data_IF_117847770055
#
_entry.id   IF_117847770055
#
_cell.length_a   1.000
_cell.length_b   1.000
_cell.length_c   1.000
_cell.angle_alpha   90.00
_cell.angle_beta   90.00
_cell.angle_gamma   90.00
#
_symmetry.space_group_name_H-M   'P 1'
#
loop_
_entity.id
_entity.type
_entity.pdbx_description
1 polymer ?
#
# COMPACT_ATOMS: atom_id res chain seq x y z
N UNK A 1 -2.23 21.93 -19.73
CA UNK A 1 -2.52 20.63 -20.45
C UNK A 1 -3.87 21.12 -21.33
N UNK A 2 -4.76 21.28 -20.87
CA UNK A 2 -6.18 21.90 -21.96
C UNK A 2 -6.40 23.32 -22.96
N UNK A 3 -5.21 24.13 -21.89
CA UNK A 3 -4.77 25.35 -22.93
C UNK A 3 -3.68 25.04 -23.69
N UNK A 4 -2.78 23.84 -23.62
CA UNK A 4 -2.01 23.78 -24.64
C UNK A 4 -2.29 22.93 -25.99
N UNK A 5 -3.38 21.96 -25.34
CA UNK A 5 -4.58 21.17 -26.52
C UNK A 5 -4.89 22.29 -27.33
N UNK A 6 -5.70 23.53 -26.72
CA UNK A 6 -6.40 24.13 -27.60
C UNK A 6 -5.49 25.22 -28.50
N UNK A 7 -4.16 25.78 -27.86
CA UNK A 7 -3.74 25.89 -28.89
C UNK A 7 -2.80 25.32 -30.02
N UNK A 8 -2.70 24.36 -29.83
CA UNK A 8 -2.16 23.18 -30.48
C UNK A 8 -3.33 22.87 -31.69
N UNK A 9 -4.77 22.80 -31.33
CA UNK A 9 -5.82 22.46 -31.91
C UNK A 9 -6.30 23.56 -32.96
N UNK A 10 -6.07 24.79 -32.80
CA UNK A 10 -6.02 26.12 -33.08
C UNK A 10 -5.10 26.77 -33.94
N UNK A 11 -3.77 26.17 -34.21
CA UNK A 11 -2.69 26.05 -34.90
C UNK A 11 -3.17 25.22 -36.00
N UNK A 12 -3.91 24.00 -36.24
CA UNK A 12 -4.17 23.00 -37.12
C UNK A 12 -5.37 22.98 -37.81
N UNK A 13 -6.08 24.26 -37.75
CA UNK A 13 -7.26 24.67 -37.80
C UNK A 13 -8.38 23.67 -37.28
N UNK A 14 -8.31 22.77 -36.17
CA UNK A 14 -9.44 22.16 -35.81
C UNK A 14 -9.90 22.12 -34.03
N UNK A 15 -9.82 23.26 -34.04
CA UNK A 15 -10.62 23.57 -32.72
C UNK A 15 -11.89 23.40 -32.52
N UNK A 16 -12.38 22.43 -33.19
CA UNK A 16 -13.70 21.27 -32.88
C UNK A 16 -13.39 20.61 -32.23
N UNK A 17 -11.98 19.91 -32.07
CA UNK A 17 -10.91 18.79 -31.18
C UNK A 17 -11.49 19.44 -29.70
N UNK A 18 -10.93 19.89 -29.40
CA UNK A 18 -11.13 20.98 -27.90
C UNK A 18 -11.81 20.49 -27.14
N UNK A 19 -13.24 20.61 -27.52
CA UNK A 19 -14.63 19.89 -26.15
C UNK A 19 -14.84 18.26 -26.32
N UNK A 20 -14.13 17.68 -27.52
CA UNK A 20 -14.30 16.55 -27.40
C UNK A 20 -13.45 15.97 -25.92
N UNK A 21 -11.74 16.74 -26.48
CA UNK A 21 -10.60 15.97 -25.78
C UNK A 21 -11.39 16.50 -24.12
N UNK A 22 -11.65 17.59 -23.97
CA UNK A 22 -12.07 17.98 -23.00
C UNK A 22 -13.28 16.71 -22.04
N UNK A 23 -13.75 16.87 -22.83
CA UNK A 23 -15.09 15.48 -22.07
C UNK A 23 -13.94 14.31 -21.92
N UNK A 24 -13.28 13.96 -22.95
CA UNK A 24 -12.23 12.35 -22.93
C UNK A 24 -11.59 12.38 -21.51
N UNK A 25 -11.19 13.85 -21.67
CA UNK A 25 -10.51 13.70 -20.11
C UNK A 25 -11.02 14.43 -19.08
N UNK A 26 -12.28 14.58 -18.89
CA UNK A 26 -13.42 14.54 -17.80
C UNK A 26 -13.22 13.28 -17.38
N UNK A 27 -13.97 12.18 -18.43
CA UNK A 27 -14.25 11.23 -18.14
C UNK A 27 -13.15 10.21 -17.73
N UNK A 28 -12.10 10.28 -18.12
CA UNK A 28 -10.20 9.91 -17.58
C UNK A 28 -10.24 10.23 -16.02
N UNK A 29 -10.56 11.47 -15.67
CA UNK A 29 -9.89 11.63 -14.49
C UNK A 29 -10.96 10.92 -13.65
N UNK A 30 -12.82 11.32 -13.92
CA UNK A 30 -13.49 10.69 -12.81
C UNK A 30 -13.17 8.66 -12.63
N UNK A 31 -13.06 8.25 -13.98
CA UNK A 31 -12.70 6.96 -13.84
C UNK A 31 -11.46 6.83 -12.82
N UNK A 32 -10.62 7.25 -12.83
CA UNK A 32 -9.40 7.18 -12.67
C UNK A 32 -9.28 7.45 -10.62
N UNK A 33 -10.14 8.94 -10.31
CA UNK A 33 -10.78 8.90 -8.84
C UNK A 33 -11.55 7.62 -8.78
N UNK A 34 -12.12 7.26 -9.42
CA UNK A 34 -13.21 6.10 -8.87
C UNK A 34 -12.21 4.66 -8.19
N UNK A 35 -11.12 4.53 -9.67
CA UNK A 35 -10.31 3.41 -9.33
C UNK A 35 -9.35 4.05 -7.06
N UNK A 36 -8.96 5.30 -7.53
CA UNK A 36 -8.18 5.10 -6.39
C UNK A 36 -9.12 5.63 -5.23
N UNK A 37 -9.89 5.41 -5.12
CA UNK A 37 -11.17 5.11 -3.94
C UNK A 37 -10.79 4.08 -3.66
N UNK A 38 -11.17 2.99 -4.27
CA UNK A 38 -11.55 1.38 -3.77
C UNK A 38 -10.15 0.87 -3.34
N UNK A 39 -9.25 1.31 -4.04
CA UNK A 39 -7.69 0.14 -4.33
C UNK A 39 -7.21 0.18 -2.79
N UNK A 40 -6.88 1.63 -1.78
CA UNK A 40 -6.11 2.12 -0.83
C UNK A 40 -6.85 1.56 0.42
N UNK A 41 -8.41 2.05 -0.12
CA UNK A 41 -9.65 1.81 1.18
C UNK A 41 -9.28 0.03 1.28
N UNK A 42 -9.19 -0.99 0.43
CA UNK A 42 -9.01 -2.33 0.61
C UNK A 42 -7.57 -2.34 1.02
N UNK A 43 -6.74 -2.18 0.90
CA UNK A 43 -5.20 -2.25 1.70
C UNK A 43 -5.48 -1.70 3.28
N UNK A 44 -6.13 -1.20 3.22
CA UNK A 44 -6.33 -0.34 4.72
C UNK A 44 -7.00 -1.41 5.63
N UNK A 45 -8.43 -1.57 5.09
CA UNK A 45 -9.38 -2.54 5.29
C UNK A 45 -8.79 -4.56 5.58
N UNK A 46 -8.16 -4.87 4.81
CA UNK A 46 -7.13 -6.10 5.17
C UNK A 46 -5.97 -5.91 6.38
N UNK A 47 -5.48 -4.89 6.44
CA UNK A 47 -4.57 -4.50 7.83
C UNK A 47 -5.24 -4.11 8.58
N UNK A 48 -6.59 -3.18 8.64
CA UNK A 48 -7.72 -3.17 9.71
C UNK A 48 -7.87 -4.65 10.25
N UNK A 49 -8.62 -5.61 9.40
CA UNK A 49 -9.04 -6.76 10.26
C UNK A 49 -8.00 -7.92 10.52
N UNK A 50 -6.84 -7.01 10.68
CA UNK A 50 -5.67 -8.09 11.63
C UNK A 50 -5.12 -7.60 12.68
N UNK A 51 -6.80 -6.53 13.09
CA UNK A 51 -6.31 -5.67 14.52
C UNK A 51 -5.62 -4.54 14.67
N UNK A 52 -5.31 -3.94 13.40
CA UNK A 52 -4.55 -2.54 13.42
C UNK A 52 -5.09 -1.41 13.11
N UNK A 53 -6.65 -1.37 13.30
CA UNK A 53 -7.71 -0.39 13.37
C UNK A 53 -8.75 -0.55 14.13
N UNK A 54 -9.46 0.07 14.95
CA UNK A 54 -10.86 0.18 15.20
C UNK A 54 -12.02 -0.99 14.67
N UNK A 55 -12.83 -1.75 15.31
CA UNK A 55 -13.77 -2.37 14.53
C UNK A 55 -14.98 -1.20 13.57
N UNK A 56 -14.99 0.00 14.04
CA UNK A 56 -15.62 1.11 13.50
C UNK A 56 -15.42 1.03 12.17
N UNK A 57 -13.55 0.97 12.02
CA UNK A 57 -13.33 1.05 10.50
C UNK A 57 -13.44 -0.47 9.60
N UNK A 58 -13.77 -1.70 10.42
CA UNK A 58 -13.62 -2.87 9.50
C UNK A 58 -15.20 -3.10 9.25
N UNK A 59 -15.89 -2.36 9.37
CA UNK A 59 -17.14 -2.88 8.75
C UNK A 59 -17.54 -2.25 7.28
N UNK A 60 -18.00 -3.53 6.79
CA UNK A 60 -18.00 -3.69 5.51
C UNK A 60 -20.04 -2.87 5.61
N UNK A 61 -20.63 -2.94 3.88
CA UNK A 61 -21.93 -3.02 3.59
C UNK A 61 -22.25 -4.55 2.94
N UNK A 62 -23.49 -4.36 2.56
CA UNK A 62 -23.66 -5.78 1.96
C UNK A 62 -23.39 -6.34 0.73
N UNK A 63 -22.40 -5.39 0.32
CA UNK A 63 -21.60 -5.75 -1.27
C UNK A 63 -20.27 -5.90 -0.67
N UNK A 64 -19.76 -5.90 0.37
CA UNK A 64 -18.81 -5.92 0.78
C UNK A 64 -17.85 -4.71 0.76
N UNK A 65 -18.21 -3.74 0.33
CA UNK A 65 -17.88 -2.22 0.39
C UNK A 65 -17.64 -1.84 1.66
N UNK A 66 -15.91 -1.25 2.26
CA UNK A 66 -15.44 -0.89 3.47
C UNK A 66 -16.00 0.79 3.73
N UNK A 67 -17.37 0.56 3.91
CA UNK A 67 -18.22 1.86 4.12
C UNK A 67 -17.51 3.32 5.02
N UNK A 68 -17.04 2.46 6.07
CA UNK A 68 -16.90 3.44 7.27
C UNK A 68 -15.70 4.13 6.83
N UNK A 69 -14.60 3.06 6.01
CA UNK A 69 -13.30 3.74 5.48
C UNK A 69 -13.81 4.83 4.40
N UNK A 70 -14.55 4.14 3.57
CA UNK A 70 -15.00 5.56 2.59
C UNK A 70 -15.72 7.05 2.83
N UNK A 71 -16.36 6.62 4.01
CA UNK A 71 -16.69 7.74 4.58
C UNK A 71 -15.81 8.72 5.16
N UNK A 72 -14.81 7.87 5.89
CA UNK A 72 -13.98 9.21 6.82
C UNK A 72 -12.79 9.85 5.45
N UNK A 73 -12.56 8.89 4.31
CA UNK A 73 -11.99 9.55 3.47
C UNK A 73 -12.44 10.80 2.52
N UNK A 74 -13.40 10.18 2.19
CA UNK A 74 -14.50 11.48 1.48
C UNK A 74 -14.86 12.75 2.92
N UNK A 75 -15.09 12.32 4.00
CA UNK A 75 -15.05 13.55 4.74
C UNK A 75 -13.91 14.25 4.99
N UNK A 76 -12.50 13.64 4.96
CA UNK A 76 -11.17 14.03 4.79
C UNK A 76 -11.14 15.00 3.81
N UNK A 77 -11.59 14.16 2.64
CA UNK A 77 -11.06 15.48 1.44
C UNK A 77 -12.46 16.45 1.02
N UNK A 78 -13.60 16.40 1.79
CA UNK A 78 -14.61 17.29 1.53
C UNK A 78 -14.23 18.18 2.88
N UNK A 79 -13.63 18.28 3.71
CA UNK A 79 -13.06 19.05 4.48
C UNK A 79 -11.73 20.16 4.12
N UNK A 80 -11.19 19.47 3.29
CA UNK A 80 -9.50 19.93 2.86
C UNK A 80 -10.14 20.22 1.37
N UNK A 81 -11.25 20.20 0.66
CA UNK A 81 -12.09 21.17 -0.10
C UNK A 81 -12.23 22.61 0.64
N UNK A 82 -12.44 22.60 1.37
CA UNK A 82 -12.90 24.13 2.08
C UNK A 82 -11.52 25.00 1.98
N UNK A 83 -10.72 24.58 2.00
CA UNK A 83 -9.40 25.55 1.22
C UNK A 83 -9.58 26.18 0.31
N UNK A 84 -10.58 25.83 -1.00
CA UNK A 84 -10.89 26.40 -2.20
C UNK A 84 -11.90 27.73 -1.53
N UNK A 85 -11.91 28.30 -0.45
CA UNK A 85 -12.51 29.28 0.31
C UNK A 85 -11.81 30.51 0.46
N UNK A 86 -10.51 29.90 0.74
CA UNK A 86 -9.32 30.68 1.41
C UNK A 86 -8.11 31.24 0.40
N UNK A 87 -8.15 29.88 -0.38
CA UNK A 87 -7.10 30.21 -1.47
C UNK A 87 -7.38 31.06 -2.81
N UNK A 88 -6.56 31.54 -2.90
CA UNK A 88 -6.79 33.13 -4.37
C UNK A 88 -7.17 32.46 -5.63
N UNK A 89 -6.46 31.03 -6.20
CA UNK A 89 -6.95 30.40 -7.42
C UNK A 89 -6.91 28.79 -7.16
N UNK A 90 -7.30 28.25 -7.87
CA UNK A 90 -7.42 26.81 -8.07
C UNK A 90 -6.05 25.96 -8.46
N UNK A 91 -4.63 27.06 -9.15
CA UNK A 91 -3.89 26.53 -8.82
C UNK A 91 -2.70 26.95 -7.62
N UNK A 92 -3.09 27.57 -7.24
CA UNK A 92 -2.46 27.67 -5.92
C UNK A 92 -2.90 26.51 -4.76
N UNK A 93 -4.43 26.21 -4.96
CA UNK A 93 -5.01 25.24 -4.08
C UNK A 93 -4.28 23.75 -4.59
N UNK A 94 -4.21 23.44 -6.33
CA UNK A 94 -3.98 22.10 -6.27
C UNK A 94 -1.98 22.14 -6.12
N UNK A 95 -1.42 23.30 -5.67
CA UNK A 95 0.29 23.27 -5.62
C UNK A 95 0.09 22.55 -3.80
N UNK A 96 -0.73 23.03 -2.92
CA UNK A 96 -0.86 22.98 -1.42
C UNK A 96 -0.89 21.52 -1.37
N UNK A 97 -2.15 21.29 -1.71
CA UNK A 97 -2.93 19.39 -1.75
C UNK A 97 -1.95 18.33 -2.38
N UNK A 98 -0.87 19.17 -3.66
CA UNK A 98 -0.09 17.96 -4.36
C UNK A 98 1.33 18.14 -2.97
N UNK A 99 2.19 19.02 -2.81
CA UNK A 99 3.26 19.49 -1.43
C UNK A 99 2.40 18.38 -0.60
N UNK A 100 1.42 18.92 -0.06
CA UNK A 100 1.29 17.88 1.76
C UNK A 100 1.19 16.49 0.98
N UNK A 101 0.76 15.98 -0.19
CA UNK A 101 0.92 14.59 -0.49
C UNK A 101 2.18 14.35 -0.58
N UNK A 102 3.61 14.73 -1.43
CA UNK A 102 4.88 14.48 -1.39
C UNK A 102 4.95 14.23 -0.02
N UNK A 103 5.18 15.07 0.83
CA UNK A 103 5.54 15.49 2.19
C UNK A 103 5.26 14.11 2.56
N UNK A 104 4.04 13.65 2.74
CA UNK A 104 3.40 12.28 3.42
C UNK A 104 4.27 11.28 2.67
N UNK A 105 3.93 11.53 1.45
CA UNK A 105 5.00 10.08 0.96
C UNK A 105 6.34 10.07 1.12
N UNK A 106 7.20 10.89 0.93
CA UNK A 106 8.27 11.02 1.58
C UNK A 106 8.69 10.88 3.15
N UNK A 107 7.86 10.91 3.74
CA UNK A 107 8.06 10.50 5.73
C UNK A 107 7.85 9.13 5.05
N UNK A 108 6.71 8.74 4.52
CA UNK A 108 6.51 6.67 4.22
C UNK A 108 8.20 6.24 3.65
N UNK A 109 8.75 6.97 2.35
CA UNK A 109 9.68 6.72 2.14
C UNK A 109 11.35 6.68 3.08
N UNK A 110 11.19 7.68 3.94
CA UNK A 110 12.41 7.85 4.83
C UNK A 110 12.12 6.84 6.30
N UNK A 111 10.92 6.10 6.27
CA UNK A 111 10.74 5.29 7.31
C UNK A 111 11.00 4.01 6.18
N UNK A 112 10.57 3.98 5.01
CA UNK A 112 10.70 2.31 4.44
C UNK A 112 12.19 2.53 4.07
N UNK A 113 12.89 3.13 3.54
CA UNK A 113 14.26 3.26 3.99
C UNK A 113 14.75 2.45 5.19
N UNK A 114 14.65 3.45 5.92
CA UNK A 114 15.29 3.17 7.95
C UNK A 114 14.54 1.71 8.05
N UNK A 115 13.83 1.13 7.29
CA UNK A 115 13.16 0.03 7.71
C UNK A 115 13.55 -1.22 7.41
N UNK A 116 14.06 -0.84 6.01
CA UNK A 116 14.64 -1.74 5.44
C UNK A 116 16.38 -1.89 5.84
N UNK A 117 16.54 -0.64 6.12
CA UNK A 117 17.92 -0.85 6.85
C UNK A 117 18.23 -1.59 7.73
N UNK A 118 17.15 -1.59 8.62
CA UNK A 118 17.15 -1.82 10.37
C UNK A 118 16.76 -3.58 10.32
N UNK A 119 15.67 -3.71 9.29
CA UNK A 119 15.72 -5.07 8.96
C UNK A 119 16.73 -6.39 8.80
N UNK A 120 18.02 -5.41 8.16
CA UNK A 120 18.53 -6.55 7.86
C UNK A 120 19.65 -6.57 9.43
N UNK A 121 19.30 -6.01 10.15
CA UNK A 121 20.10 -6.47 11.72
C UNK A 121 19.24 -7.18 12.67
N UNK A 122 17.52 -6.62 12.33
CA UNK A 122 16.48 -7.56 13.48
C UNK A 122 16.44 -9.09 13.16
N UNK A 123 16.40 -9.14 11.52
CA UNK A 123 16.00 -10.62 11.39
C UNK A 123 17.57 -10.89 9.84
N UNK A 124 17.91 -11.46 10.60
CA UNK A 124 19.14 -11.60 10.14
C UNK A 124 19.02 -13.48 9.24
N UNK A 125 18.53 -13.49 9.72
CA UNK A 125 17.69 -15.57 9.69
C UNK A 125 16.64 -15.37 8.28
N UNK A 126 16.22 -14.49 7.98
CA UNK A 126 14.66 -14.49 7.33
C UNK A 126 15.26 -15.07 5.80
N UNK A 127 14.54 -16.07 5.16
CA UNK A 127 15.12 -16.64 3.77
C UNK A 127 14.16 -15.37 2.83
N UNK A 128 15.06 -14.55 2.08
CA UNK A 128 14.86 -13.50 1.29
C UNK A 128 14.96 -14.09 -0.58
N UNK A 129 13.81 -14.24 -1.02
CA UNK A 129 13.65 -14.48 -2.31
C UNK A 129 14.78 -13.81 -3.01
N UNK A 130 14.45 -12.26 -2.65
CA UNK A 130 15.47 -11.44 -3.56
C UNK A 130 15.86 -10.30 -2.18
N UNK A 131 17.54 -10.56 -2.69
CA UNK A 131 18.29 -9.83 -1.66
C UNK A 131 19.09 -8.70 -2.37
N UNK A 132 19.27 -7.39 -1.99
CA UNK A 132 20.39 -6.52 -2.40
C UNK A 132 21.29 -6.94 -1.98
N UNK A 133 22.75 -7.11 -2.82
CA UNK A 133 24.00 -7.40 -2.44
C UNK A 133 24.06 -8.80 -1.64
N UNK A 134 24.85 -9.47 -2.86
CA UNK A 134 25.38 -10.70 -2.45
C UNK A 134 25.98 -11.50 -1.25
N UNK A 135 26.78 -10.21 -0.51
CA UNK A 135 27.76 -10.12 1.14
C UNK A 135 26.96 -9.47 1.30
N UNK A 136 27.33 -8.96 2.89
CA UNK A 136 27.12 -8.31 3.98
C UNK A 136 26.11 -7.63 4.06
N UNK A 137 25.74 -6.22 4.22
CA UNK A 137 25.18 -4.94 4.55
C UNK A 137 25.75 -4.14 3.69
N UNK A 138 26.71 -3.88 3.15
CA UNK A 138 27.17 -2.25 2.45
C UNK A 138 26.25 -2.21 1.41
N UNK A 139 26.17 -2.36 0.27
CA UNK A 139 25.17 -2.62 -0.27
C UNK A 139 23.47 -1.84 0.06
N UNK A 140 23.55 -2.37 0.76
CA UNK A 140 22.05 -2.27 1.30
C UNK A 140 21.96 -0.65 2.37
N UNK A 141 23.39 -0.56 2.97
CA UNK A 141 23.72 1.05 3.47
C UNK A 141 23.42 2.36 2.35
N UNK A 142 24.52 1.76 1.78
CA UNK A 142 24.41 2.66 -0.04
C UNK A 142 23.55 2.78 -0.54
N UNK A 143 22.71 1.93 -0.78
CA UNK A 143 20.70 1.88 -1.68
C UNK A 143 20.11 2.55 -0.69
N UNK A 144 20.15 2.21 0.61
CA UNK A 144 19.50 2.86 1.95
C UNK A 144 19.58 3.58 2.14
N UNK A 145 20.76 4.30 2.60
CA UNK A 145 20.69 5.57 2.89
C UNK A 145 20.85 6.92 1.97
N UNK A 146 21.38 6.31 0.49
CA UNK A 146 21.01 7.64 -0.44
C UNK A 146 19.85 7.55 -1.01
N UNK A 147 18.86 6.67 -1.11
CA UNK A 147 17.50 7.06 -1.20
C UNK A 147 16.77 7.63 0.16
N UNK A 148 16.73 7.43 1.35
CA UNK A 148 16.90 8.02 2.20
C UNK A 148 17.36 9.79 2.26
N UNK A 149 18.77 10.32 2.32
CA UNK A 149 19.25 10.70 1.77
C UNK A 149 18.57 11.95 0.78
N UNK A 150 17.86 11.27 -0.34
CA UNK A 150 17.09 12.04 -1.59
C UNK A 150 16.06 12.35 -1.17
N UNK A 151 15.41 11.54 -0.12
CA UNK A 151 13.99 11.50 0.35
C UNK A 151 14.05 12.64 1.06
N UNK A 152 15.05 12.57 2.09
CA UNK A 152 14.97 13.84 3.17
C UNK A 152 15.87 15.13 2.03
N UNK A 153 16.39 15.33 1.40
CA UNK A 153 16.38 16.26 0.46
C UNK A 153 15.19 16.80 -0.32
N UNK A 154 14.41 16.16 -0.81
CA UNK A 154 13.15 16.02 -1.50
C UNK A 154 12.43 17.10 -0.24
N UNK A 155 12.39 16.73 1.04
CA UNK A 155 11.54 16.78 2.33
C UNK A 155 11.79 18.25 2.14
N UNK A 156 12.89 18.32 2.79
CA UNK A 156 13.04 20.05 2.80
C UNK A 156 12.67 20.65 1.68
N UNK A 157 13.34 20.77 0.61
CA UNK A 157 12.89 21.66 -0.26
C UNK A 157 11.35 21.60 -0.53
N UNK A 158 10.60 20.59 -0.39
CA UNK A 158 9.07 20.67 -0.47
C UNK A 158 8.03 21.76 0.34
N UNK A 159 9.29 22.60 1.71
CA UNK A 159 8.91 23.23 2.09
C UNK A 159 9.07 24.92 1.54
N UNK A 160 10.10 24.70 0.42
CA UNK A 160 10.50 26.31 -0.57
C UNK A 160 9.23 26.45 -1.76
N UNK A 161 8.12 27.67 -1.34
CA UNK A 161 7.01 27.61 -2.20
C UNK A 161 7.52 27.71 -3.70
N UNK A 162 6.99 27.56 -4.45
CA UNK A 162 7.26 28.25 -6.38
C UNK A 162 7.19 29.45 -6.20
N UNK A 163 8.67 30.39 -6.44
CA UNK A 163 8.09 31.37 -6.92
C UNK A 163 6.83 31.94 -8.15
N UNK A 164 6.57 31.33 -8.71
CA UNK A 164 5.84 31.22 -10.18
C UNK A 164 4.12 31.54 -9.89
N UNK A 165 4.13 30.95 -8.20
CA UNK A 165 2.84 30.97 -8.26
C UNK A 165 2.27 31.97 -6.66
N UNK A 166 1.49 32.99 -7.28
CA UNK A 166 0.88 33.35 -5.80
C UNK A 166 0.37 32.37 -5.13
N UNK A 167 0.96 32.13 -4.20
CA UNK A 167 0.86 31.21 -2.92
C UNK A 167 -0.50 31.71 -1.94
N UNK A 168 -1.05 33.21 -2.28
CA UNK A 168 -1.44 33.57 -1.58
C UNK A 168 -0.85 34.09 -0.20
N UNK A 169 -1.12 33.74 1.01
CA UNK A 169 -0.04 33.71 2.22
C UNK A 169 0.56 32.76 2.53
N UNK A 170 1.81 32.82 2.21
CA UNK A 170 3.34 31.74 3.22
C UNK A 170 2.66 31.37 4.08
N UNK A 171 1.98 32.06 5.31
CA UNK A 171 1.26 31.36 6.59
C UNK A 171 0.21 30.66 6.15
N UNK A 172 -0.67 30.29 5.40
CA UNK A 172 -1.69 29.41 5.34
C UNK A 172 -0.88 28.38 4.16
N UNK A 173 -0.06 28.31 3.38
CA UNK A 173 0.24 27.46 2.76
C UNK A 173 1.54 26.55 3.96
N UNK A 174 2.23 27.10 5.01
CA UNK A 174 2.86 26.82 5.91
C UNK A 174 2.10 25.74 6.63
N UNK A 175 1.03 26.46 7.24
CA UNK A 175 0.17 25.86 8.22
C UNK A 175 -0.38 24.88 7.79
N UNK A 176 -0.70 24.98 6.38
CA UNK A 176 -1.62 23.65 6.24
C UNK A 176 -0.51 22.66 5.79
N UNK A 177 0.51 22.89 5.76
CA UNK A 177 1.37 21.38 5.18
C UNK A 177 1.94 20.84 6.57
N UNK A 178 2.46 21.61 7.97
CA UNK A 178 2.96 21.15 9.16
C UNK A 178 1.43 20.46 9.64
N UNK A 179 0.59 21.44 9.74
CA UNK A 179 -0.48 20.79 10.54
C UNK A 179 -1.45 19.56 9.85
N UNK A 180 -1.54 19.62 8.83
CA UNK A 180 -2.01 18.56 7.80
C UNK A 180 -0.85 17.17 7.71
N UNK A 181 0.36 17.81 7.68
CA UNK A 181 1.46 16.44 8.15
C UNK A 181 1.22 15.82 9.12
N UNK A 182 1.41 16.65 10.10
CA UNK A 182 1.41 16.43 11.59
C UNK A 182 -0.04 15.19 12.06
N UNK A 183 -1.30 16.05 12.12
CA UNK A 183 -2.38 15.08 11.74
C UNK A 183 -2.41 13.76 11.03
N UNK A 184 -2.07 13.96 10.22
CA UNK A 184 -2.32 13.03 9.32
C UNK A 184 -1.46 11.47 9.64
N UNK A 185 -0.04 11.94 9.39
CA UNK A 185 0.85 11.12 10.05
C UNK A 185 0.80 10.95 11.66
N UNK A 186 0.41 11.48 12.47
CA UNK A 186 -0.03 11.16 13.86
C UNK A 186 -1.43 10.41 14.14
N UNK A 187 -2.08 10.38 13.01
CA UNK A 187 -3.32 9.48 13.34
C UNK A 187 -3.07 7.86 13.77
N UNK A 188 -2.17 7.52 12.11
CA UNK A 188 -1.91 5.88 12.39
C UNK A 188 -1.39 5.64 13.74
N UNK A 189 -0.11 6.37 14.21
CA UNK A 189 0.52 6.26 15.57
C UNK A 189 -0.56 6.12 16.76
N UNK A 190 -1.31 7.37 16.53
CA UNK A 190 -2.24 7.13 18.06
C UNK A 190 -3.04 5.80 17.19
N UNK A 191 -4.14 5.82 16.93
CA UNK A 191 -4.43 4.04 16.33
C UNK A 191 -3.51 3.09 17.10
N UNK A 192 -2.60 2.47 16.76
CA UNK A 192 -1.53 1.66 17.13
C UNK A 192 -1.24 1.61 18.17
N UNK A 193 -0.91 2.70 19.35
CA UNK A 193 -0.74 2.93 20.80
C UNK A 193 -2.27 2.49 21.19
N UNK A 194 -3.62 2.68 20.89
CA UNK A 194 -5.00 2.12 21.54
C UNK A 194 -5.19 0.96 21.10
N UNK A 195 -4.30 0.21 20.31
CA UNK A 195 -4.65 -0.95 19.58
C UNK A 195 -4.92 -2.23 20.91
N UNK A 196 -6.11 -2.83 20.94
CA UNK A 196 -6.66 -3.38 21.73
C UNK A 196 -6.67 -4.99 21.65
N UNK A 197 -6.47 -6.10 21.75
CA UNK A 197 -6.52 -7.55 21.67
C UNK A 197 -8.12 -7.89 21.05
N UNK A 198 -8.73 -7.06 21.38
CA UNK A 198 -10.27 -7.72 21.02
C UNK A 198 -10.76 -7.06 19.47
N UNK A 199 -9.89 -5.90 18.52
CA UNK A 199 -9.65 -5.74 17.38
C UNK A 199 -9.38 -6.38 16.26
N UNK A 200 -9.24 -7.50 17.15
CA UNK A 200 -8.60 -9.29 15.79
C UNK A 200 -10.01 -9.39 15.19
N UNK A 201 -10.29 -9.19 13.80
CA UNK A 201 -11.26 -10.04 13.87
C UNK A 201 -11.12 -11.59 13.27
N UNK A 202 -12.33 -12.95 14.68
CA UNK A 202 -11.93 -13.79 14.37
C UNK A 202 -11.81 -14.40 12.78
N UNK A 203 -12.77 -14.13 11.94
CA UNK A 203 -12.61 -14.50 10.81
C UNK A 203 -11.77 -13.58 9.63
N UNK A 204 -10.37 -13.28 10.07
CA UNK A 204 -9.25 -12.59 9.22
C UNK A 204 -8.86 -13.89 8.64
N UNK A 205 -8.54 -13.52 7.27
CA UNK A 205 -7.24 -14.76 6.42
C UNK A 205 -6.11 -13.97 6.03
N UNK A 206 -6.20 -12.64 7.34
CA UNK A 206 -5.05 -12.22 6.94
C UNK A 206 -3.50 -12.98 7.78
N UNK A 207 -2.09 -12.84 7.04
CA UNK A 207 -0.98 -13.82 7.55
C UNK A 207 -0.79 -12.90 8.78
N UNK A 208 -0.75 -13.67 10.08
CA UNK A 208 0.13 -12.66 10.92
C UNK A 208 1.39 -12.64 10.87
N UNK A 209 1.75 -11.15 11.15
CA UNK A 209 3.05 -10.38 10.51
C UNK A 209 4.37 -11.58 11.62
N UNK A 210 5.17 -11.68 11.02
CA UNK A 210 6.52 -12.67 11.50
C UNK A 210 6.83 -12.59 12.43
N UNK A 211 6.53 -11.30 13.50
CA UNK A 211 6.90 -10.79 14.61
C UNK A 211 5.76 -10.78 16.00
N UNK A 212 4.47 -11.47 15.23
CA UNK A 212 3.29 -11.68 16.28
C UNK A 212 3.82 -12.93 16.72
N UNK A 213 3.16 -13.48 18.07
CA UNK A 213 3.32 -14.62 18.19
C UNK A 213 2.28 -15.24 17.70
N UNK A 214 2.02 -16.50 17.02
CA UNK A 214 0.94 -17.04 16.36
C UNK A 214 0.38 -18.07 17.72
N UNK A 215 -1.13 -17.78 17.65
CA UNK A 215 -1.49 -18.83 18.45
C UNK A 215 -1.60 -20.10 17.71
N UNK A 216 -1.45 -20.95 18.92
CA UNK A 216 -1.47 -22.18 18.21
C UNK A 216 -2.70 -22.86 17.72
N UNK A 217 -2.77 -22.37 16.24
CA UNK A 217 -3.85 -23.47 15.67
C UNK A 217 -4.00 -24.21 15.80
N UNK A 218 -4.62 -25.65 16.22
CA UNK A 218 -4.36 -26.63 16.06
C UNK A 218 -4.41 -27.41 14.91
N UNK A 219 -3.21 -27.69 14.03
CA UNK A 219 -2.82 -28.23 12.95
C UNK A 219 -3.84 -28.99 12.79
N UNK A 220 -4.86 -28.64 11.60
CA UNK A 220 -5.65 -29.68 10.92
C UNK A 220 -4.57 -30.39 9.85
N UNK A 221 -4.34 -31.54 10.19
CA UNK A 221 -3.96 -32.12 9.32
C UNK A 221 -4.27 -33.27 8.05
N UNK A 222 -4.63 -32.02 7.43
CA UNK A 222 -4.94 -32.14 5.54
C UNK A 222 -3.50 -33.04 5.14
N UNK A 223 -3.61 -34.61 6.12
CA UNK A 223 -2.56 -35.69 5.74
C UNK A 223 -3.13 -35.74 3.82
N UNK A 224 -2.22 -35.53 2.65
CA UNK A 224 -2.26 -35.85 1.43
C UNK A 224 -2.20 -37.65 1.55
N UNK A 225 -3.41 -38.52 1.69
CA UNK A 225 -2.79 -39.71 2.18
C UNK A 225 -2.96 -41.00 0.63
N UNK A 226 -1.00 -40.98 0.20
CA UNK A 226 -1.12 -41.96 -0.78
C UNK A 226 -1.86 -43.10 -0.44
N UNK A 227 -2.76 -43.10 -1.80
CA UNK A 227 -3.77 -44.39 -1.82
C UNK A 227 -3.16 -45.53 -2.14
N UNK A 228 -2.95 -46.33 -1.06
CA UNK A 228 -2.55 -48.23 -0.97
C UNK A 228 -3.81 -49.11 -0.95
N UNK A 229 -4.43 -49.57 -1.95
CA UNK A 229 -5.32 -50.56 -2.11
C UNK A 229 -5.13 -52.10 -1.24
N UNK A 230 -4.98 -52.22 0.06
CA UNK A 230 -5.25 -53.35 0.78
C UNK A 230 -6.63 -54.11 1.12
N UNK A 231 -6.87 -55.16 0.49
CA UNK A 231 -7.98 -56.29 0.57
C UNK A 231 -8.40 -56.82 -0.22
N UNK A 232 -8.09 -58.45 -0.30
CA UNK A 232 -8.51 -59.04 0.77
C UNK A 232 -7.86 -60.51 0.05
N UNK A 233 -7.65 -61.80 0.78
CA UNK A 233 -7.19 -63.08 0.29
C UNK A 233 -7.80 -63.95 -0.04
N UNK A 234 -7.99 -64.64 -1.45
CA UNK A 234 -8.52 -65.50 -1.96
C UNK A 234 -7.90 -66.37 -2.67
N UNK A 235 -7.65 -67.66 -1.51
CA UNK A 235 -6.82 -69.04 -1.86
C UNK A 235 -7.08 -69.62 -3.09
N UNK A 236 -5.90 -69.76 -3.71
CA UNK A 236 -5.56 -71.09 -4.23
C UNK A 236 -5.05 -71.23 -4.90
N UNK A 237 -3.42 -72.43 -4.68
CA UNK A 237 -1.95 -72.61 -5.26
C UNK A 237 -1.23 -73.42 -6.58
N UNK A 238 -0.89 -72.96 -7.05
CA UNK A 238 -0.15 -74.10 -8.27
C UNK A 238 1.39 -73.29 -8.69
N UNK A 239 2.57 -73.65 -7.92
CA UNK A 239 3.36 -75.07 -8.70
C UNK A 239 4.80 -74.12 -9.04
N UNK A 240 5.63 -74.79 -8.54
CA UNK A 240 6.57 -74.80 -9.57
C UNK A 240 7.83 -73.51 -9.74
N UNK A 241 9.11 -73.17 -10.20
CA UNK A 241 10.37 -74.15 -9.68
C UNK A 241 11.22 -73.27 -10.00
N UNK A 242 12.35 -73.32 -8.99
CA UNK A 242 13.88 -73.12 -9.64
C UNK A 242 14.18 -71.26 -10.15
N UNK A 243 15.11 -71.49 -10.35
CA UNK A 243 16.82 -71.82 -9.70
C UNK A 243 18.11 -70.41 -9.41
N UNK A 244 18.45 -70.28 -7.79
CA UNK A 244 20.38 -69.86 -8.36
C UNK A 244 20.53 -68.78 -9.75
N UNK A 245 21.23 -68.07 -8.91
CA UNK A 245 21.94 -67.14 -9.76
C UNK A 245 22.74 -65.94 -9.56
N UNK A 246 23.60 -66.29 -8.69
CA UNK A 246 24.69 -64.84 -7.78
C UNK A 246 25.23 -64.13 -8.82
N UNK A 247 25.66 -62.95 -8.22
CA UNK A 247 26.40 -61.26 -9.28
C UNK A 247 27.52 -61.79 -9.77
N UNK A 248 27.29 -60.80 -10.82
CA UNK A 248 28.80 -60.00 -11.12
C UNK A 248 28.53 -58.81 -12.65
N UNK A 249 28.63 -57.68 -12.69
CA UNK A 249 29.98 -56.70 -11.88
C UNK A 249 29.33 -55.92 -12.31
#
# INVERSE_FOLDING_TARGET
MLVGFDNYFKYIHASWLSPIIAIALAFGVLAGVLTWVAGPSKGIFAVGKAGYMPPFFQKTNKLGVQKNILFVQGGAVTVLSLLFVVMPSVQSFYQILSQLTVVLYLIMYMLMFTGAIVLRYKMKKLNRPFRIGKGGNGLMWFIGGLGFCGSLLAFILSFIPPSQISTGSNTVWFSVLIIGAIVVVAAPFIIYACKKPTWVDPNTNFEPFHWEEQPKVAASTTSTATATPTANPTVNPTSTTNNSGTPKS
#
